data_IF_224992018844
#
_entry.id   IF_224992018844
#
_cell.length_a   1.000
_cell.length_b   1.000
_cell.length_c   1.000
_cell.angle_alpha   90.00
_cell.angle_beta   90.00
_cell.angle_gamma   90.00
#
_symmetry.space_group_name_H-M   'P 1'
#
loop_
_entity.id
_entity.type
_entity.pdbx_description
1 polymer ?
#
# COMPACT_ATOMS: atom_id res chain seq x y z
N UNK A 1 -31.69 -5.40 1.56
CA UNK A 1 -30.66 -4.74 2.34
C UNK A 1 -29.51 -4.80 1.44
N UNK A 2 -29.10 -3.81 1.13
CA UNK A 2 -27.71 -3.99 0.22
C UNK A 2 -27.00 -3.45 1.10
N UNK A 3 -26.00 -3.83 1.62
CA UNK A 3 -24.96 -3.97 2.45
C UNK A 3 -24.14 -3.09 1.46
N UNK A 4 -23.48 -1.87 1.88
CA UNK A 4 -22.63 -1.29 1.03
C UNK A 4 -21.05 -1.63 1.00
N UNK A 5 -20.65 -2.52 0.32
CA UNK A 5 -19.52 -3.50 0.15
C UNK A 5 -18.79 -2.45 -0.71
N UNK A 6 -18.55 -1.22 -0.17
CA UNK A 6 -17.50 -0.29 -0.73
C UNK A 6 -16.61 -1.24 -0.58
N UNK A 7 -15.74 -1.78 -1.36
CA UNK A 7 -13.71 -2.06 -1.29
C UNK A 7 -13.49 -0.05 -1.27
N UNK A 8 -13.77 0.30 -0.37
CA UNK A 8 -12.61 1.06 -0.32
C UNK A 8 -11.83 0.81 0.57
N UNK A 9 -10.73 0.99 -0.88
CA UNK A 9 -9.65 0.84 -1.08
C UNK A 9 -8.76 1.80 -0.37
N UNK A 10 -7.52 1.51 0.72
CA UNK A 10 -7.14 2.51 1.46
C UNK A 10 -6.40 3.63 0.30
N UNK A 11 -6.72 4.64 0.59
CA UNK A 11 -6.61 5.67 -0.30
C UNK A 11 -4.65 5.71 -0.41
N UNK A 12 -4.16 6.24 -1.63
CA UNK A 12 -3.02 6.01 -2.09
C UNK A 12 -2.08 7.15 -0.96
N UNK A 13 -2.54 8.26 -0.89
CA UNK A 13 -1.57 9.30 0.11
C UNK A 13 -1.95 8.69 1.45
N UNK A 14 -2.04 7.33 1.90
CA UNK A 14 -1.70 6.47 3.21
C UNK A 14 -0.94 5.44 2.70
N UNK A 15 -0.57 5.54 1.98
CA UNK A 15 0.59 3.85 1.50
C UNK A 15 1.57 4.63 0.87
N UNK A 16 2.64 3.59 1.57
CA UNK A 16 3.89 3.58 0.23
C UNK A 16 4.14 1.95 0.20
N UNK A 17 4.64 1.91 -1.21
CA UNK A 17 4.78 1.17 -1.66
C UNK A 17 6.26 1.14 -2.01
N UNK A 18 7.06 -0.32 -1.30
CA UNK A 18 8.13 -0.63 -1.93
C UNK A 18 7.97 -1.82 -2.59
N UNK A 19 8.94 -2.50 -3.69
CA UNK A 19 9.13 -3.48 -4.17
C UNK A 19 10.76 -3.64 -4.03
N UNK A 20 10.82 -5.22 -3.69
CA UNK A 20 12.92 -5.17 -3.17
C UNK A 20 13.35 -5.59 -4.31
N UNK A 21 14.44 -5.87 -4.24
CA UNK A 21 15.03 -6.37 -5.54
C UNK A 21 14.99 -8.14 -5.42
N UNK A 22 14.45 -8.90 -4.57
CA UNK A 22 14.47 -10.14 -4.05
C UNK A 22 12.39 -9.86 -4.75
N UNK A 23 11.80 -9.36 -5.38
CA UNK A 23 10.56 -9.30 -5.79
C UNK A 23 9.46 -9.32 -4.62
N UNK A 24 9.76 -8.99 -3.16
CA UNK A 24 9.11 -8.65 -2.16
C UNK A 24 8.40 -7.63 -1.98
N UNK A 25 7.21 -7.72 -2.05
CA UNK A 25 5.76 -6.44 -2.05
C UNK A 25 6.01 -5.68 -0.66
N UNK A 26 5.81 -4.13 0.01
CA UNK A 26 6.26 -3.95 1.35
C UNK A 26 5.81 -2.94 0.83
N UNK A 27 4.55 -3.17 1.99
CA UNK A 27 2.94 -2.25 1.83
C UNK A 27 3.49 -1.72 3.55
N UNK A 28 3.44 -0.24 3.67
CA UNK A 28 3.32 0.66 4.93
C UNK A 28 1.98 1.54 4.44
N UNK A 29 1.14 1.15 5.92
CA UNK A 29 0.14 2.02 5.55
C UNK A 29 0.02 2.86 7.12
N UNK A 30 -0.07 4.10 6.59
CA UNK A 30 -0.22 5.42 7.78
C UNK A 30 -1.52 5.03 8.57
N UNK A 31 -1.29 5.61 9.68
CA UNK A 31 -2.91 5.68 10.55
C UNK A 31 -3.11 6.58 10.77
N UNK A 32 -4.60 7.23 10.92
CA UNK A 32 -5.48 8.32 11.06
C UNK A 32 -5.28 8.16 12.28
N UNK A 33 -4.15 8.68 13.31
CA UNK A 33 -3.92 9.11 14.63
C UNK A 33 -4.92 9.80 14.92
N UNK A 34 -5.86 9.48 16.49
CA UNK A 34 -6.79 10.16 16.83
C UNK A 34 -6.24 11.40 18.05
N UNK A 35 -6.44 12.12 17.36
CA UNK A 35 -5.85 14.19 18.20
C UNK A 35 -4.06 13.98 18.74
N UNK A 36 -3.74 14.40 18.05
CA UNK A 36 -2.34 14.36 19.09
C UNK A 36 -0.83 13.55 18.94
N UNK A 37 -1.51 12.30 18.43
CA UNK A 37 0.04 11.38 18.41
C UNK A 37 0.03 11.31 17.21
N UNK A 38 0.92 10.89 16.29
CA UNK A 38 1.26 10.03 15.09
C UNK A 38 1.68 8.62 15.40
N UNK A 39 0.73 8.10 14.85
CA UNK A 39 1.03 6.45 15.19
C UNK A 39 2.13 5.60 14.31
N UNK A 40 2.75 5.00 14.70
CA UNK A 40 4.24 4.29 13.48
C UNK A 40 3.35 3.56 12.14
N UNK A 41 3.73 3.79 11.14
CA UNK A 41 2.76 2.77 10.25
C UNK A 41 2.88 1.80 10.43
N UNK A 42 1.62 1.36 9.67
CA UNK A 42 1.78 -0.75 10.23
C UNK A 42 2.32 -1.32 8.57
N UNK A 43 3.19 -2.24 8.61
CA UNK A 43 4.27 -2.63 7.62
C UNK A 43 3.43 -4.09 7.50
N UNK A 44 3.40 -4.25 6.45
CA UNK A 44 2.88 -5.72 5.39
C UNK A 44 3.75 -6.05 4.59
N UNK A 45 4.42 -7.80 4.33
CA UNK A 45 4.89 -7.97 3.29
C UNK A 45 4.62 -8.98 2.25
N UNK A 46 4.60 -9.08 1.24
CA UNK A 46 4.05 -9.98 0.29
C UNK A 46 4.93 -10.60 -0.64
N UNK A 47 5.19 -12.20 -0.94
CA UNK A 47 5.49 -12.47 -1.84
C UNK A 47 4.95 -13.43 -3.21
N UNK A 48 5.45 -13.87 -3.87
CA UNK A 48 4.76 -14.36 -5.16
C UNK A 48 3.90 -15.60 -4.54
N UNK A 49 2.79 -15.79 -4.44
CA UNK A 49 2.14 -17.26 -4.12
C UNK A 49 0.97 -16.45 -3.07
N UNK A 50 1.41 -15.45 -2.31
CA UNK A 50 0.78 -14.79 -1.64
C UNK A 50 -0.64 -14.51 -1.62
N UNK A 51 -2.32 -14.05 -1.27
CA UNK A 51 -3.16 -14.25 -1.18
C UNK A 51 -3.30 -13.07 -2.00
N UNK A 52 -2.73 -11.99 -1.46
CA UNK A 52 -2.72 -10.61 -1.64
C UNK A 52 -1.29 -9.69 -2.83
N UNK A 53 -0.82 -10.70 -3.19
CA UNK A 53 0.29 -10.07 -3.64
C UNK A 53 0.38 -9.77 -5.21
N UNK A 54 -0.07 -10.42 -5.74
CA UNK A 54 -0.99 -9.39 -6.93
C UNK A 54 -1.71 -8.27 -7.68
N UNK A 55 -2.55 -8.65 -6.09
CA UNK A 55 -3.08 -6.48 -5.66
C UNK A 55 -2.01 -5.65 -5.81
N UNK A 56 -1.53 -5.77 -4.61
CA UNK A 56 0.04 -4.87 -4.18
C UNK A 56 0.97 -4.62 -5.65
N UNK A 57 1.07 -5.76 -6.25
CA UNK A 57 2.37 -5.36 -7.28
C UNK A 57 1.59 -4.22 -8.36
N UNK A 58 0.23 -4.90 -9.05
CA UNK A 58 -0.31 -4.22 -9.78
C UNK A 58 -0.51 -2.64 -9.25
N UNK A 59 -0.92 -2.22 -7.80
CA UNK A 59 -0.39 -1.19 -7.09
C UNK A 59 0.50 -0.47 -7.38
N UNK A 60 1.77 -0.90 -7.23
CA UNK A 60 2.91 -0.59 -7.14
C UNK A 60 2.98 -0.05 -8.65
N UNK A 61 2.92 -0.97 -9.82
CA UNK A 61 3.39 -0.82 -10.85
C UNK A 61 2.40 0.46 -11.21
N UNK A 62 1.30 0.80 -10.87
CA UNK A 62 0.63 1.58 -10.94
C UNK A 62 0.37 3.18 -10.51
N UNK A 63 1.57 3.50 -9.25
CA UNK A 63 2.63 4.44 -8.98
C UNK A 63 3.39 5.06 -10.31
N UNK A 64 3.11 6.70 -10.17
CA UNK A 64 4.31 7.39 -10.52
C UNK A 64 5.42 7.52 -10.36
N UNK A 65 6.40 6.70 -11.61
CA UNK A 65 7.68 7.04 -11.09
C UNK A 65 8.26 8.04 -11.29
N UNK A 66 9.08 8.82 -9.92
CA UNK A 66 9.53 9.83 -10.34
C UNK A 66 10.45 10.38 -11.23
N UNK A 67 9.73 11.00 -11.96
CA UNK A 67 10.65 11.44 -13.50
C UNK A 67 12.09 11.47 -12.84
N UNK A 68 13.18 10.74 -13.09
CA UNK A 68 14.36 11.51 -13.25
C UNK A 68 14.91 12.70 -13.86
N UNK A 69 14.72 13.40 -13.46
CA UNK A 69 15.47 15.08 -13.96
C UNK A 69 16.75 14.37 -14.76
N UNK A 70 16.98 14.84 -15.83
CA UNK A 70 18.31 14.33 -16.91
C UNK A 70 19.27 15.20 -16.27
#
# INVERSE_FOLDING_TARGET
>A
MADDQRSESIPAERLSIEKQSNGTIVVAVEAAGTRGAALPPARFSFREGDPQYAYWARRFDALPRPRVAD
#
